data_IF_652539357277
#
_entry.id   IF_652539357277
#
_cell.length_a   1.000
_cell.length_b   1.000
_cell.length_c   1.000
_cell.angle_alpha   90.00
_cell.angle_beta   90.00
_cell.angle_gamma   90.00
#
_symmetry.space_group_name_H-M   'P 1'
#
loop_
_entity.id
_entity.type
_entity.pdbx_description
1 polymer ?
#
# COMPACT_ATOMS: atom_id res chain seq x y z
N UNK A 1 61.84 7.15 48.33
CA UNK A 1 61.24 8.21 47.84
C UNK A 1 61.24 7.99 46.29
N UNK A 2 59.96 6.80 45.94
CA UNK A 2 58.72 7.22 45.88
C UNK A 2 58.07 8.44 46.54
N UNK A 3 57.15 9.06 45.40
CA UNK A 3 56.16 9.88 45.29
C UNK A 3 56.01 11.42 45.62
N UNK A 4 56.55 11.73 43.97
CA UNK A 4 56.79 13.08 43.95
C UNK A 4 56.34 13.38 42.11
N UNK A 5 55.78 12.88 40.99
CA UNK A 5 55.65 13.06 39.78
C UNK A 5 54.90 12.53 39.17
N UNK A 6 53.95 11.74 40.20
CA UNK A 6 52.45 11.65 39.10
C UNK A 6 51.52 12.31 39.50
N UNK A 7 51.36 13.94 39.40
CA UNK A 7 50.72 14.78 39.93
C UNK A 7 50.43 15.99 38.99
N UNK A 8 50.51 15.22 37.57
CA UNK A 8 49.79 15.93 36.10
C UNK A 8 48.92 15.35 35.81
N UNK A 9 47.79 14.65 36.44
CA UNK A 9 46.67 13.62 35.56
C UNK A 9 45.21 13.90 36.46
N UNK A 10 45.30 14.83 36.92
CA UNK A 10 43.40 15.57 37.70
C UNK A 10 43.29 17.04 37.44
N UNK A 11 43.38 17.42 35.88
CA UNK A 11 42.47 18.48 35.87
C UNK A 11 41.24 17.98 35.76
N UNK A 12 40.35 18.43 36.70
CA UNK A 12 38.50 18.08 35.96
C UNK A 12 38.27 18.55 35.16
N UNK A 13 38.14 18.05 33.79
CA UNK A 13 37.11 18.27 32.99
C UNK A 13 36.40 18.88 32.99
N UNK A 14 36.01 20.52 32.83
CA UNK A 14 34.94 21.08 33.24
C UNK A 14 33.83 20.16 33.19
N UNK A 15 32.99 19.56 33.97
CA UNK A 15 31.96 18.75 33.32
C UNK A 15 31.12 19.86 32.53
N UNK A 16 30.45 19.82 31.47
CA UNK A 16 30.26 20.69 30.83
C UNK A 16 28.84 20.45 30.84
N UNK A 17 28.36 21.29 32.05
CA UNK A 17 26.30 22.12 32.05
C UNK A 17 26.79 22.79 31.33
N UNK A 18 26.59 22.59 29.98
CA UNK A 18 25.84 23.10 28.87
C UNK A 18 24.47 22.30 29.49
N UNK A 19 24.11 24.61 29.32
CA UNK A 19 22.40 24.75 30.17
C UNK A 19 22.03 24.71 28.34
N UNK A 20 21.24 23.64 27.94
CA UNK A 20 20.37 23.26 26.93
C UNK A 20 19.74 24.55 27.17
N UNK A 21 20.00 26.00 26.29
CA UNK A 21 19.10 27.03 26.76
C UNK A 21 18.30 26.76 25.63
N UNK A 22 16.96 26.34 25.99
CA UNK A 22 15.57 26.23 25.24
C UNK A 22 15.73 27.39 24.97
N UNK A 23 14.85 27.44 23.26
CA UNK A 23 14.66 28.57 22.85
C UNK A 23 13.57 28.62 23.57
N UNK A 24 13.71 30.11 23.98
CA UNK A 24 12.29 30.77 24.04
C UNK A 24 10.71 29.82 23.36
N UNK A 25 9.59 30.18 24.60
CA UNK A 25 8.58 29.84 23.95
C UNK A 25 8.65 30.57 22.26
N UNK A 26 7.74 29.91 21.32
CA UNK A 26 7.37 30.94 20.37
C UNK A 26 6.17 31.16 20.81
N UNK A 27 5.64 33.07 19.98
CA UNK A 27 4.59 33.57 20.46
C UNK A 27 3.63 32.54 20.09
N UNK A 28 2.19 32.49 20.32
CA UNK A 28 1.19 31.79 19.56
C UNK A 28 1.31 31.98 17.84
N UNK A 29 1.43 33.10 17.47
CA UNK A 29 1.30 33.49 16.38
C UNK A 29 2.96 33.17 15.74
N UNK A 30 4.13 32.88 15.88
CA UNK A 30 4.79 32.61 15.37
C UNK A 30 4.96 30.92 15.17
N UNK A 31 4.10 30.40 16.25
CA UNK A 31 3.89 28.80 15.83
C UNK A 31 2.74 28.53 14.62
N UNK A 32 1.82 29.49 14.96
CA UNK A 32 1.05 29.29 13.90
C UNK A 32 1.50 29.67 12.40
N UNK A 33 2.47 30.36 12.15
CA UNK A 33 3.23 30.83 11.01
C UNK A 33 3.92 29.43 10.65
N UNK A 34 4.94 28.85 11.33
CA UNK A 34 5.62 27.34 11.60
C UNK A 34 4.76 26.46 11.15
N UNK A 35 3.96 26.73 11.99
CA UNK A 35 3.15 25.37 11.25
C UNK A 35 2.38 25.25 9.76
N UNK A 36 2.06 26.30 9.46
CA UNK A 36 1.48 26.85 8.55
C UNK A 36 2.90 26.62 7.12
N UNK A 37 3.72 26.61 7.56
CA UNK A 37 4.96 26.92 6.78
C UNK A 37 5.48 25.57 6.63
N UNK A 38 5.42 24.71 7.88
CA UNK A 38 5.72 23.00 7.72
C UNK A 38 4.57 22.23 6.74
N UNK A 39 3.72 22.66 7.28
CA UNK A 39 2.80 21.95 6.79
C UNK A 39 2.36 22.11 4.64
N UNK A 40 2.71 23.61 4.47
CA UNK A 40 3.06 23.77 2.72
C UNK A 40 4.25 23.32 2.19
N UNK A 41 5.42 22.93 3.06
CA UNK A 41 6.57 22.14 2.51
C UNK A 41 6.33 21.05 2.77
N UNK A 42 5.76 20.04 3.27
CA UNK A 42 5.20 18.60 3.18
C UNK A 42 3.85 18.72 1.99
N UNK A 43 3.07 19.70 2.20
CA UNK A 43 2.52 19.69 0.40
C UNK A 43 3.32 19.73 -0.83
N UNK A 44 4.07 20.41 -0.20
CA UNK A 44 4.89 20.47 -1.81
C UNK A 44 5.84 19.35 -2.51
N UNK A 45 6.07 18.41 -1.02
CA UNK A 45 7.07 17.26 -1.30
C UNK A 45 6.12 16.44 -1.59
N UNK A 46 5.00 15.67 -1.26
CA UNK A 46 4.06 15.05 -2.31
C UNK A 46 4.08 14.55 -3.33
N UNK A 47 3.72 13.63 -3.96
CA UNK A 47 3.59 12.77 -5.33
C UNK A 47 2.82 13.60 -6.21
N UNK A 48 3.10 14.50 -7.53
CA UNK A 48 2.65 15.15 -7.78
C UNK A 48 2.30 16.45 -7.49
N UNK A 49 2.40 16.98 -6.42
CA UNK A 49 2.40 18.40 -5.96
C UNK A 49 2.57 19.49 -6.69
N UNK A 50 3.55 19.01 -8.01
CA UNK A 50 4.03 20.35 -8.85
C UNK A 50 2.86 20.33 -10.51
N UNK A 51 1.70 19.47 -10.35
CA UNK A 51 0.89 19.07 -10.74
C UNK A 51 -0.24 20.35 -10.64
N UNK A 52 -0.41 21.42 -11.85
CA UNK A 52 -1.13 22.59 -12.02
C UNK A 52 -2.45 22.36 -12.34
N UNK A 53 -3.76 22.09 -11.64
CA UNK A 53 -5.01 21.60 -11.98
C UNK A 53 -5.53 22.96 -12.69
N UNK A 54 -6.68 23.02 -14.03
CA UNK A 54 -7.10 23.80 -14.68
C UNK A 54 -8.44 23.52 -13.60
N UNK A 55 -9.54 24.49 -14.41
CA UNK A 55 -10.89 24.82 -13.34
C UNK A 55 -11.63 24.00 -13.36
N UNK A 56 -11.75 22.81 -14.22
CA UNK A 56 -12.54 21.34 -14.49
C UNK A 56 -11.91 20.40 -13.00
N UNK A 57 -10.68 20.41 -13.64
CA UNK A 57 -10.04 19.54 -12.71
C UNK A 57 -10.18 19.65 -11.41
N UNK A 58 -10.02 21.06 -11.02
CA UNK A 58 -9.94 21.52 -9.70
C UNK A 58 -11.47 21.02 -8.87
N UNK A 59 -12.86 21.10 -9.58
CA UNK A 59 -13.84 20.74 -9.46
C UNK A 59 -13.99 19.32 -9.15
N UNK A 60 -13.47 18.50 -10.10
CA UNK A 60 -13.52 17.01 -10.03
C UNK A 60 -12.92 16.48 -8.95
N UNK A 61 -11.65 17.44 -8.79
CA UNK A 61 -10.74 16.81 -7.28
C UNK A 61 -11.24 17.23 -6.15
N UNK A 62 -12.37 17.89 -5.50
CA UNK A 62 -12.65 18.69 -4.70
C UNK A 62 -13.96 17.80 -4.39
N UNK A 63 -14.47 17.06 -5.45
CA UNK A 63 -15.85 16.22 -5.51
C UNK A 63 -15.19 14.54 -5.02
N UNK A 64 -13.93 14.49 -5.18
CA UNK A 64 -12.88 13.36 -5.23
C UNK A 64 -12.33 13.04 -3.64
N UNK A 65 -11.86 14.56 -3.45
CA UNK A 65 -11.64 14.86 -1.74
C UNK A 65 -12.59 14.96 -0.51
N UNK A 66 -14.11 14.92 -1.20
CA UNK A 66 -15.20 14.79 -0.34
C UNK A 66 -16.03 13.72 -0.51
N UNK A 67 -15.44 12.52 -1.13
CA UNK A 67 -15.76 10.84 -1.09
C UNK A 67 -14.99 10.70 -0.60
N UNK A 68 -13.67 11.18 -0.37
CA UNK A 68 -12.20 10.03 0.33
C UNK A 68 -12.45 10.58 1.77
N UNK A 69 -13.07 12.03 2.25
CA UNK A 69 -13.19 12.31 3.57
C UNK A 69 -14.21 11.51 4.01
N UNK A 70 -15.28 11.51 3.76
CA UNK A 70 -16.62 10.45 3.66
C UNK A 70 -16.36 9.36 3.98
N UNK A 71 -15.37 9.11 3.87
CA UNK A 71 -15.29 7.31 3.99
C UNK A 71 -14.29 7.05 4.89
N UNK A 72 -13.09 8.19 5.00
CA UNK A 72 -12.43 8.28 6.43
C UNK A 72 -12.77 8.68 7.55
N UNK A 73 -13.50 9.64 7.39
CA UNK A 73 -14.19 9.90 8.72
C UNK A 73 -14.85 9.04 9.47
N UNK A 74 -15.32 8.17 8.80
CA UNK A 74 -16.16 6.59 9.04
C UNK A 74 -15.72 5.62 9.68
N UNK A 75 -14.33 5.69 9.36
CA UNK A 75 -13.38 5.07 10.13
C UNK A 75 -12.53 5.91 10.92
N UNK A 76 -12.52 6.70 11.21
CA UNK A 76 -12.28 7.85 12.57
C UNK A 76 -13.20 7.60 13.30
N UNK A 77 -14.35 7.57 13.23
CA UNK A 77 -15.31 7.60 14.40
C UNK A 77 -15.50 6.12 14.88
N UNK A 78 -15.37 4.98 13.83
CA UNK A 78 -15.18 3.85 14.55
C UNK A 78 -14.14 2.78 13.39
N UNK A 79 -12.90 2.46 13.81
CA UNK A 79 -11.76 1.77 13.65
C UNK A 79 -12.05 0.73 12.79
N UNK A 80 -12.82 0.19 13.14
CA UNK A 80 -13.76 -1.07 12.59
C UNK A 80 -14.27 -0.82 11.16
N UNK A 81 -14.17 0.47 10.66
CA UNK A 81 -14.83 0.68 9.23
C UNK A 81 -14.00 1.76 8.45
N UNK A 82 -13.17 1.64 8.95
CA UNK A 82 -11.60 1.66 8.27
C UNK A 82 -11.10 0.54 7.31
N UNK A 83 -11.56 0.28 6.29
CA UNK A 83 -11.51 -0.69 5.73
C UNK A 83 -10.02 -0.69 5.11
N UNK A 84 -8.93 0.16 4.58
CA UNK A 84 -7.90 0.22 4.28
C UNK A 84 -6.67 -0.59 5.63
N UNK A 85 -7.48 -0.73 6.68
CA UNK A 85 -6.56 -1.66 7.91
C UNK A 85 -7.30 -3.01 7.99
N UNK A 86 -7.93 -3.47 7.23
CA UNK A 86 -8.76 -4.47 7.16
C UNK A 86 -8.44 -5.78 6.09
N UNK A 87 -8.44 -6.92 6.61
CA UNK A 87 -7.91 -7.76 5.66
C UNK A 87 -8.57 -8.03 4.37
N UNK A 88 -8.51 -7.86 2.68
CA UNK A 88 -9.01 -7.41 2.12
C UNK A 88 -10.15 -8.45 1.57
N UNK A 89 -10.15 -9.57 1.68
CA UNK A 89 -11.05 -10.47 1.71
C UNK A 89 -12.71 -10.01 3.01
N UNK A 90 -12.47 -9.23 3.68
CA UNK A 90 -13.29 -9.35 4.64
C UNK A 90 -14.19 -8.10 3.93
N UNK A 91 -13.31 -7.08 3.40
CA UNK A 91 -13.86 -6.28 3.33
C UNK A 91 -14.29 -5.54 1.17
N UNK A 92 -14.01 -6.77 0.72
CA UNK A 92 -14.62 -6.12 -0.65
C UNK A 92 -15.68 -6.45 -0.88
N UNK A 93 -16.75 -6.51 -0.31
CA UNK A 93 -18.43 -6.04 -1.03
C UNK A 93 -17.95 -4.77 0.03
N UNK A 94 -17.55 -4.25 0.97
CA UNK A 94 -17.26 -2.74 1.30
C UNK A 94 -16.69 -1.60 0.19
N UNK A 95 -15.53 -2.46 -0.35
CA UNK A 95 -14.54 -1.18 -1.23
C UNK A 95 -15.47 -1.36 -2.95
N UNK A 96 -16.71 -2.38 -3.00
CA UNK A 96 -17.16 -2.55 -4.02
C UNK A 96 -18.51 -1.70 -4.01
N UNK A 97 -19.08 -1.28 -3.38
CA UNK A 97 -20.13 -0.63 -2.77
C UNK A 97 -19.62 0.85 -2.65
N UNK A 98 -18.46 0.93 -2.39
CA UNK A 98 -17.99 2.69 -1.75
C UNK A 98 -17.94 3.81 -3.58
N UNK A 99 -18.44 4.55 -2.60
CA UNK A 99 -18.58 5.72 -3.66
C UNK A 99 -17.63 5.95 -4.49
N UNK A 100 -16.38 6.30 -3.56
CA UNK A 100 -14.82 6.80 -3.80
C UNK A 100 -14.06 5.62 -4.90
N UNK A 101 -14.84 4.34 -4.29
CA UNK A 101 -13.80 3.16 -5.29
C UNK A 101 -14.57 3.14 -6.58
N UNK A 102 -15.98 3.31 -6.69
CA UNK A 102 -16.62 3.68 -7.90
C UNK A 102 -15.69 4.67 -8.40
N UNK A 103 -15.67 6.12 -8.64
CA UNK A 103 -15.47 7.44 -9.37
C UNK A 103 -14.05 6.41 -9.33
N UNK A 104 -12.94 6.24 -8.71
CA UNK A 104 -11.25 5.61 -8.63
C UNK A 104 -11.16 4.54 -9.61
N UNK A 105 -12.59 3.99 -10.10
CA UNK A 105 -12.27 3.05 -11.27
C UNK A 105 -12.47 4.00 -12.71
N UNK A 106 -13.24 4.76 -12.82
CA UNK A 106 -13.27 5.45 -13.75
C UNK A 106 -12.13 6.30 -14.63
N UNK A 107 -11.39 6.43 -13.57
CA UNK A 107 -10.12 7.22 -13.79
C UNK A 107 -9.19 6.56 -14.90
N UNK A 108 -8.68 7.01 -15.67
CA UNK A 108 -7.16 6.00 -16.75
C UNK A 108 -6.34 6.33 -15.99
N UNK A 109 -6.60 4.53 -15.15
CA UNK A 109 -5.03 4.39 -14.69
C UNK A 109 -3.56 4.27 -15.29
N UNK A 110 -3.52 4.45 -16.80
CA UNK A 110 -2.59 4.60 -17.51
C UNK A 110 -2.41 2.75 -18.07
N UNK A 111 -1.25 2.06 -17.25
CA UNK A 111 -0.56 0.91 -17.57
C UNK A 111 -0.46 0.08 -16.58
N UNK A 112 -0.39 -1.03 -16.66
CA UNK A 112 -0.34 -2.70 -15.74
C UNK A 112 0.97 -2.74 -15.59
N UNK A 113 2.08 -2.53 -15.14
CA UNK A 113 3.51 -2.16 -15.40
C UNK A 113 4.09 -3.92 -14.19
N UNK A 114 3.12 -3.92 -13.75
CA UNK A 114 3.76 -5.54 -12.94
C UNK A 114 2.14 -6.05 -12.56
N UNK A 115 2.14 -7.27 -13.54
CA UNK A 115 1.30 -8.44 -13.05
C UNK A 115 1.85 -9.49 -13.36
N UNK A 116 1.22 -10.83 -12.89
CA UNK A 116 1.71 -12.05 -13.30
C UNK A 116 0.34 -12.95 -14.14
N UNK A 117 1.00 -13.16 -15.91
CA UNK A 117 0.11 -13.46 -16.83
C UNK A 117 -0.83 -14.29 -16.14
N UNK A 118 -0.83 -15.59 -15.39
CA UNK A 118 -1.54 -16.72 -14.70
C UNK A 118 -2.47 -15.88 -13.74
N UNK A 119 -2.15 -14.66 -13.44
CA UNK A 119 -3.18 -14.19 -12.23
C UNK A 119 -3.98 -12.77 -12.58
N UNK A 120 -3.97 -12.40 -14.14
CA UNK A 120 -4.62 -11.43 -15.05
C UNK A 120 -6.35 -12.03 -15.20
N UNK A 121 -6.64 -13.06 -15.44
CA UNK A 121 -7.79 -13.35 -15.23
C UNK A 121 -8.69 -13.77 -14.05
N UNK A 122 -9.39 -13.30 -13.65
CA UNK A 122 -10.62 -13.57 -12.80
C UNK A 122 -10.62 -15.33 -12.77
N UNK A 123 -11.50 -15.68 -11.62
CA UNK A 123 -11.20 -17.35 -11.37
C UNK A 123 -12.83 -17.81 -11.92
N UNK A 124 -13.91 -16.66 -12.56
CA UNK A 124 -14.76 -16.65 -13.17
C UNK A 124 -14.40 -17.15 -14.92
N UNK A 125 -13.40 -16.36 -15.56
CA UNK A 125 -12.47 -16.93 -16.39
C UNK A 125 -11.83 -17.95 -17.00
N UNK A 126 -12.01 -18.89 -15.34
CA UNK A 126 -10.80 -20.31 -15.48
C UNK A 126 -12.06 -21.31 -15.53
N UNK A 127 -13.14 -20.63 -14.28
CA UNK A 127 -14.58 -21.89 -14.70
C UNK A 127 -14.94 -21.79 -15.92
N UNK A 128 -15.23 -20.89 -16.88
CA UNK A 128 -15.35 -20.79 -17.98
C UNK A 128 -15.09 -21.71 -18.90
N UNK A 129 -13.28 -21.37 -18.81
CA UNK A 129 -12.41 -22.59 -19.67
C UNK A 129 -12.94 -23.64 -19.10
N UNK A 130 -12.97 -24.02 -17.68
CA UNK A 130 -13.17 -25.68 -17.56
C UNK A 130 -14.75 -26.06 -18.12
N UNK A 131 -15.71 -25.39 -18.84
CA UNK A 131 -16.63 -25.92 -19.63
C UNK A 131 -16.54 -25.59 -21.34
N UNK A 132 -15.22 -25.75 -21.15
CA UNK A 132 -15.19 -25.31 -23.21
C UNK A 132 -14.73 -26.95 -23.63
N UNK A 133 -15.13 -26.96 -24.86
CA UNK A 133 -14.56 -28.21 -26.01
C UNK A 133 -13.52 -28.67 -25.42
N UNK A 134 -13.49 -30.02 -25.55
CA UNK A 134 -11.95 -30.45 -25.81
C UNK A 134 -10.99 -30.63 -24.57
N UNK A 135 -11.85 -30.28 -23.30
CA UNK A 135 -10.76 -30.08 -22.26
C UNK A 135 -11.11 -31.36 -21.31
N UNK A 136 -9.70 -32.28 -21.26
CA UNK A 136 -9.36 -32.99 -20.14
C UNK A 136 -9.00 -32.71 -19.14
N UNK A 137 -9.51 -33.52 -18.06
CA UNK A 137 -9.02 -33.62 -16.83
C UNK A 137 -8.15 -35.07 -16.16
N UNK A 138 -7.24 -34.78 -15.55
CA UNK A 138 -6.33 -36.03 -15.33
C UNK A 138 -6.54 -35.41 -13.83
N UNK A 139 -7.14 -36.65 -13.29
CA UNK A 139 -6.72 -36.64 -11.61
C UNK A 139 -8.34 -36.25 -10.99
N UNK A 140 -8.54 -36.19 -9.65
CA UNK A 140 -9.73 -35.69 -8.50
C UNK A 140 -9.15 -34.76 -7.72
N UNK A 141 -9.80 -33.56 -7.41
CA UNK A 141 -9.38 -33.11 -6.07
C UNK A 141 -9.57 -33.76 -5.33
N UNK A 142 -8.61 -34.42 -4.54
CA UNK A 142 -8.31 -34.83 -3.46
C UNK A 142 -7.27 -35.02 -2.70
N UNK A 143 -6.94 -35.47 -1.31
CA UNK A 143 -5.28 -35.14 -0.45
C UNK A 143 -4.30 -34.49 -1.55
N UNK A 144 -4.28 -32.89 -1.39
CA UNK A 144 -3.59 -32.37 -1.93
C UNK A 144 -2.67 -32.49 -2.95
N UNK A 145 -3.52 -33.52 -3.92
CA UNK A 145 -3.32 -33.35 -5.19
C UNK A 145 -4.49 -32.52 -6.20
N UNK A 146 -3.46 -31.89 -6.62
CA UNK A 146 -4.57 -30.41 -8.16
C UNK A 146 -4.69 -31.51 -9.12
N UNK A 147 -5.90 -31.45 -9.80
CA UNK A 147 -5.94 -32.10 -10.92
C UNK A 147 -5.48 -31.12 -12.16
N UNK A 148 -5.08 -32.09 -13.17
CA UNK A 148 -4.55 -31.50 -13.80
C UNK A 148 -5.46 -31.49 -15.57
N UNK A 149 -4.97 -30.45 -16.36
CA UNK A 149 -6.17 -30.12 -17.35
C UNK A 149 -5.38 -30.03 -18.92
N UNK A 150 -5.98 -30.16 -19.70
CA UNK A 150 -5.09 -30.32 -21.07
C UNK A 150 -6.11 -30.26 -22.37
N UNK A 151 -6.16 -29.47 -23.27
CA UNK A 151 -6.93 -29.44 -23.85
C UNK A 151 -6.70 -30.25 -25.39
N UNK A 152 -7.02 -30.95 -25.98
CA UNK A 152 -7.39 -31.80 -27.31
C UNK A 152 -8.58 -32.27 -27.72
N UNK A 153 -8.44 -32.01 -29.00
CA UNK A 153 -9.62 -32.82 -29.62
C UNK A 153 -9.44 -34.24 -29.76
N UNK A 154 -8.73 -34.94 -29.47
CA UNK A 154 -8.80 -36.15 -29.15
C UNK A 154 -8.55 -36.50 -27.96
N UNK A 155 -8.71 -37.95 -27.59
CA UNK A 155 -8.44 -38.42 -25.86
C UNK A 155 -7.00 -38.24 -25.71
N UNK A 156 -5.90 -37.98 -24.69
CA UNK A 156 -4.92 -37.87 -24.69
C UNK A 156 -4.61 -39.48 -24.03
N UNK A 157 -3.50 -39.63 -24.61
CA UNK A 157 -2.86 -40.74 -23.84
C UNK A 157 -1.78 -40.70 -22.63
N UNK A 158 -1.79 -41.63 -21.66
CA UNK A 158 -1.21 -41.30 -20.61
C UNK A 158 0.26 -41.04 -20.98
N UNK A 159 0.97 -40.29 -20.13
CA UNK A 159 2.41 -40.02 -21.19
C UNK A 159 3.29 -41.27 -20.06
N UNK A 160 4.24 -41.91 -20.93
CA UNK A 160 4.95 -42.90 -19.78
C UNK A 160 5.94 -42.67 -19.46
N UNK A 161 5.65 -42.86 -18.24
CA UNK A 161 6.61 -42.38 -17.36
C UNK A 161 8.05 -42.56 -17.23
N UNK A 162 8.67 -41.96 -18.10
CA UNK A 162 9.98 -41.47 -18.54
C UNK A 162 10.63 -41.56 -17.61
N UNK A 163 12.05 -42.80 -17.22
CA UNK A 163 12.92 -42.27 -15.68
C UNK A 163 13.57 -40.63 -16.13
N UNK A 164 12.88 -40.53 -15.01
CA UNK A 164 13.75 -38.82 -15.12
C UNK A 164 15.78 -39.41 -14.56
N UNK A 165 16.56 -39.51 -14.95
CA UNK A 165 17.64 -39.73 -14.45
C UNK A 165 18.18 -38.52 -13.60
#
# INVERSE_FOLDING_TARGET
LLLLCCGLALLPSPEAHTIIERPSRPSPEDYRYQRALLASEEAALAFGADITLDGNEILVNNHLMDLKREELEKGYINPFNFSPARHFFEVLDQINASPLFRFVRELPKGAVLHAHDTALASTEVIVKATYQPHLWQRGRFEHGRQPEFIFSRTKPTAPQRGNKH
#
